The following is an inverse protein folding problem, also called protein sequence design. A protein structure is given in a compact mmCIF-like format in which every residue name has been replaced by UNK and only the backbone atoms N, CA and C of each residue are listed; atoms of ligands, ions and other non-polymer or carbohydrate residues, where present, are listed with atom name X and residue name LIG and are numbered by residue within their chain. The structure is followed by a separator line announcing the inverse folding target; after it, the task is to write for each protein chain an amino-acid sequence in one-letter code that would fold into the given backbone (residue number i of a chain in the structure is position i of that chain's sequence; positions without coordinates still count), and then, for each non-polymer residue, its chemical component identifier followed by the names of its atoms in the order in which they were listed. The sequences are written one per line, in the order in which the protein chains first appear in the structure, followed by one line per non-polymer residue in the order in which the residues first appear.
data_IF_200607038215
#
_entry.id   IF_200607038215
#
_cell.length_a   1.000
_cell.length_b   1.000
_cell.length_c   1.000
_cell.angle_alpha   90.00
_cell.angle_beta   90.00
_cell.angle_gamma   90.00
#
_symmetry.space_group_name_H-M   'P 1'
#
loop_
_entity.id
_entity.type
_entity.pdbx_description
1 polymer ?
#
# COMPACT_ATOMS: atom_id res chain seq x y z
N UNK A 1 25.31 23.91 -8.49
CA UNK A 1 23.71 24.65 -8.73
C UNK A 1 22.99 24.26 -9.09
N UNK A 2 22.31 24.19 -9.08
CA UNK A 2 20.31 23.44 -9.29
C UNK A 2 19.49 24.16 -9.99
N UNK A 3 18.28 24.03 -10.40
CA UNK A 3 16.81 24.63 -11.20
C UNK A 3 16.67 25.16 -9.96
N UNK A 4 15.77 24.36 -9.32
CA UNK A 4 15.15 24.56 -7.91
C UNK A 4 15.65 23.99 -6.91
N UNK A 5 15.23 24.78 -5.61
CA UNK A 5 15.52 23.64 -4.49
C UNK A 5 14.43 24.70 -3.64
N UNK A 6 13.65 23.21 -3.30
CA UNK A 6 12.45 23.80 -2.63
C UNK A 6 12.63 22.79 -0.87
N UNK A 7 12.72 23.58 0.25
CA UNK A 7 12.82 23.25 1.61
C UNK A 7 11.54 23.52 2.62
N UNK A 8 11.55 22.10 3.18
CA UNK A 8 9.96 22.13 3.81
C UNK A 8 10.85 21.66 5.33
N UNK A 9 9.68 21.37 6.10
CA UNK A 9 10.40 21.61 7.74
C UNK A 9 10.82 19.96 7.48
N UNK A 10 10.50 18.95 6.91
CA UNK A 10 11.02 17.19 7.29
C UNK A 10 11.49 17.50 5.74
N UNK A 11 11.71 17.36 4.90
CA UNK A 11 12.36 17.57 3.27
C UNK A 11 12.67 18.51 2.65
N UNK A 12 14.05 18.35 2.09
CA UNK A 12 14.50 19.27 0.98
C UNK A 12 14.26 18.47 -0.32
N UNK A 13 14.10 19.15 -0.87
CA UNK A 13 14.32 18.65 -2.80
C UNK A 13 15.20 19.80 -3.17
N UNK A 14 15.79 19.21 -4.31
CA UNK A 14 16.77 19.58 -5.04
C UNK A 14 16.22 18.91 -6.46
N UNK A 15 15.65 19.68 -7.47
CA UNK A 15 15.35 19.58 -8.89
C UNK A 15 16.57 19.91 -9.68
N UNK A 16 17.07 19.25 -10.46
CA UNK A 16 18.26 19.41 -12.00
C UNK A 16 19.08 20.14 -11.13
N UNK A 17 20.20 19.21 -10.55
CA UNK A 17 21.37 19.48 -9.98
C UNK A 17 22.77 19.75 -10.77
N UNK A 18 23.65 20.28 -11.02
CA UNK A 18 24.47 20.66 -12.10
C UNK A 18 26.19 19.86 -11.73
N UNK A 19 25.87 18.59 -11.34
CA UNK A 19 26.90 17.43 -10.76
C UNK A 19 26.83 16.85 -11.99
N UNK A 20 28.86 16.27 -11.96
CA UNK A 20 29.42 15.72 -13.08
C UNK A 20 28.45 14.00 -12.84
N UNK A 21 28.37 13.50 -14.12
CA UNK A 21 27.67 11.98 -14.53
C UNK A 21 28.29 11.75 -13.83
N UNK A 22 30.02 11.48 -13.59
CA UNK A 22 30.64 10.59 -13.38
C UNK A 22 30.79 10.10 -11.60
N UNK A 23 30.75 11.57 -10.96
CA UNK A 23 30.68 11.61 -10.02
C UNK A 23 29.55 11.07 -8.87
N UNK A 24 28.15 11.63 -10.16
CA UNK A 24 27.08 10.80 -9.47
C UNK A 24 27.12 9.02 -9.71
N UNK A 25 27.13 8.44 -10.57
CA UNK A 25 27.54 7.19 -11.04
C UNK A 25 28.14 6.80 -10.13
N UNK A 26 29.29 7.13 -9.33
CA UNK A 26 30.28 6.84 -8.66
C UNK A 26 29.85 6.89 -7.21
N UNK A 27 28.81 7.79 -6.87
CA UNK A 27 28.37 7.33 -5.50
C UNK A 27 26.70 6.34 -5.77
N UNK A 28 26.22 6.41 -6.93
CA UNK A 28 25.11 5.38 -6.65
C UNK A 28 26.09 4.08 -6.55
N UNK A 29 26.96 3.67 -7.26
CA UNK A 29 28.09 2.01 -7.16
C UNK A 29 28.01 2.24 -5.74
N UNK A 30 28.88 3.56 -4.83
CA UNK A 30 28.98 3.41 -3.76
C UNK A 30 27.76 3.17 -2.79
N UNK A 31 26.67 3.50 -3.10
CA UNK A 31 25.42 3.36 -2.23
C UNK A 31 25.18 1.52 -2.73
N UNK A 32 25.26 0.76 -4.22
CA UNK A 32 25.06 -0.55 -4.06
C UNK A 32 25.83 -1.26 -3.69
N UNK A 33 27.17 -0.84 -3.48
CA UNK A 33 27.97 -1.91 -2.66
C UNK A 33 27.44 -1.69 -0.99
N UNK A 34 26.93 -0.40 -0.79
CA UNK A 34 26.71 -0.78 0.67
C UNK A 34 25.52 -1.31 0.86
N UNK A 35 24.56 -1.51 -0.01
CA UNK A 35 23.43 -2.90 0.00
C UNK A 35 23.47 -3.66 -0.08
N UNK A 36 24.59 -4.66 -0.43
CA UNK A 36 25.06 -5.70 -0.18
C UNK A 36 25.71 -6.32 1.18
N UNK A 37 26.46 -5.11 1.41
CA UNK A 37 27.00 -5.25 3.16
C UNK A 37 26.38 -4.76 4.40
N UNK A 38 25.28 -4.31 3.98
CA UNK A 38 24.17 -4.29 5.17
C UNK A 38 23.43 -5.05 6.07
N UNK A 39 23.31 -5.41 7.07
CA UNK A 39 22.55 -6.20 7.62
C UNK A 39 21.47 -5.44 8.26
N UNK A 40 20.95 -4.28 8.37
CA UNK A 40 20.15 -3.31 9.22
C UNK A 40 18.98 -3.19 7.70
N UNK A 41 17.50 -3.68 8.03
CA UNK A 41 16.66 -3.50 7.21
C UNK A 41 16.23 -2.13 7.02
N UNK A 42 16.40 -1.24 7.71
CA UNK A 42 16.05 0.11 8.54
C UNK A 42 16.75 0.93 7.16
N UNK A 43 18.48 0.27 7.55
CA UNK A 43 19.38 1.30 6.93
C UNK A 43 19.63 0.41 5.07
N UNK A 44 19.34 -0.51 5.25
CA UNK A 44 18.62 -0.91 3.63
C UNK A 44 17.40 -0.27 2.91
N UNK A 45 16.61 0.03 3.55
CA UNK A 45 15.72 0.81 3.13
C UNK A 45 15.70 2.89 2.84
N UNK A 46 16.65 2.72 3.28
CA UNK A 46 17.20 4.40 3.22
C UNK A 46 18.70 4.49 2.86
N UNK A 47 18.88 3.24 2.21
CA UNK A 47 19.65 3.53 0.83
C UNK A 47 19.37 2.86 -0.59
N UNK A 48 18.36 2.19 -0.22
CA UNK A 48 17.14 2.17 -1.64
C UNK A 48 16.73 3.21 -1.88
N UNK A 49 15.99 4.01 -0.90
CA UNK A 49 15.29 5.27 -1.45
C UNK A 49 16.53 6.89 -1.69
N UNK A 50 17.61 6.58 -1.17
CA UNK A 50 18.76 7.36 -2.15
C UNK A 50 19.34 6.79 -2.95
N UNK A 51 19.30 5.42 -3.14
CA UNK A 51 19.54 4.91 -4.83
C UNK A 51 18.66 5.80 -5.64
N UNK A 52 17.30 5.17 -5.42
CA UNK A 52 16.17 5.82 -6.46
C UNK A 52 16.08 7.02 -6.44
N UNK A 53 16.58 7.96 -6.21
CA UNK A 53 16.92 9.35 -6.28
C UNK A 53 17.79 9.88 -6.79
N UNK A 54 18.52 9.36 -6.66
CA UNK A 54 20.52 9.52 -7.93
C UNK A 54 19.70 8.60 -9.08
N UNK A 55 19.47 7.89 -9.11
CA UNK A 55 19.46 7.26 -10.37
C UNK A 55 17.81 7.45 -11.09
N UNK A 56 17.01 7.71 -10.58
CA UNK A 56 15.39 7.89 -11.15
C UNK A 56 15.18 8.67 -11.68
N UNK A 57 16.08 10.15 -10.71
CA UNK A 57 15.37 11.52 -11.21
C UNK A 57 14.09 11.87 -10.11
N UNK A 58 13.51 13.05 -10.53
CA UNK A 58 12.33 13.27 -9.26
C UNK A 58 11.21 14.13 -10.59
N UNK A 59 10.57 13.24 -10.10
CA UNK A 59 8.97 13.53 -10.78
C UNK A 59 7.98 14.56 -9.99
N UNK A 60 7.62 15.13 -10.76
CA UNK A 60 7.01 16.48 -10.39
C UNK A 60 5.13 16.27 -10.48
N UNK A 61 4.42 16.21 -9.77
CA UNK A 61 3.12 16.14 -9.78
C UNK A 61 2.79 17.41 -9.59
N UNK A 62 1.55 18.23 -10.05
CA UNK A 62 1.17 19.45 -9.91
C UNK A 62 -0.08 19.42 -10.10
N UNK A 63 -0.72 19.59 -8.54
CA UNK A 63 -2.00 19.55 -8.69
C UNK A 63 -2.59 20.66 -8.39
N UNK A 64 -3.77 20.90 -8.74
CA UNK A 64 -4.92 22.23 -8.82
C UNK A 64 -6.15 22.03 -8.59
N UNK A 65 -7.16 22.48 -8.31
CA UNK A 65 -8.19 22.88 -8.01
C UNK A 65 -8.94 24.29 -7.82
N UNK A 66 -10.08 24.30 -7.66
CA UNK A 66 -10.93 25.89 -7.84
C UNK A 66 -10.69 26.20 -6.31
N UNK A 67 -11.19 25.74 -5.40
CA UNK A 67 -10.78 25.63 -3.99
C UNK A 67 -9.62 25.44 -3.07
N UNK A 68 -9.21 26.17 -1.80
CA UNK A 68 -8.19 25.80 -1.37
C UNK A 68 -8.35 24.14 -0.57
N UNK A 69 -10.15 24.11 -0.32
CA UNK A 69 -10.33 23.00 -0.01
C UNK A 69 -10.22 21.72 -0.46
N UNK A 70 -10.89 21.88 -1.66
CA UNK A 70 -10.83 20.91 -2.72
C UNK A 70 -9.29 20.21 -3.21
N UNK A 71 -8.36 21.47 -3.18
CA UNK A 71 -6.43 21.08 -3.43
C UNK A 71 -5.90 20.72 -2.49
N UNK A 72 -6.79 20.88 -1.19
CA UNK A 72 -5.96 19.71 0.04
C UNK A 72 -6.24 18.25 -0.10
N UNK A 73 -7.96 18.11 0.16
CA UNK A 73 -8.37 16.98 -0.15
C UNK A 73 -7.31 16.30 -1.57
N UNK A 74 -7.50 16.94 -2.96
CA UNK A 74 -6.50 16.19 -3.58
C UNK A 74 -5.28 15.94 -3.77
N UNK A 75 -4.47 16.85 -3.02
CA UNK A 75 -3.21 16.59 -2.37
C UNK A 75 -3.19 15.00 -1.78
N UNK A 76 -3.99 14.96 -0.69
CA UNK A 76 -3.96 14.02 0.39
C UNK A 76 -4.31 12.32 -0.43
N UNK A 77 -5.38 12.78 -1.40
CA UNK A 77 -6.18 11.34 -1.88
C UNK A 77 -4.40 11.03 -3.00
N UNK A 78 -4.23 12.21 -3.76
CA UNK A 78 -2.39 11.44 -4.68
C UNK A 78 -1.18 10.95 -3.55
N UNK A 79 -1.48 11.69 -2.14
CA UNK A 79 -0.27 11.19 -1.33
C UNK A 79 -0.50 10.14 -0.88
N UNK A 80 -1.78 9.71 -0.87
CA UNK A 80 -2.21 7.90 -0.35
C UNK A 80 -1.62 7.04 -1.28
N UNK A 81 -2.35 7.48 -2.76
CA UNK A 81 -2.53 7.07 -3.91
C UNK A 81 -0.52 6.54 -4.10
N UNK A 82 0.02 7.73 -3.89
CA UNK A 82 1.74 7.30 -4.09
C UNK A 82 2.08 6.04 -2.59
N UNK A 83 1.72 6.53 -1.93
CA UNK A 83 2.10 5.67 -0.56
C UNK A 83 1.83 4.39 -0.61
N UNK A 84 0.37 4.02 -1.34
CA UNK A 84 -0.11 2.38 -1.43
C UNK A 84 0.68 2.08 -3.10
N UNK A 85 0.76 2.97 -3.83
CA UNK A 85 1.62 2.70 -5.08
C UNK A 85 3.63 2.01 -4.87
N UNK A 86 3.60 2.74 -4.14
CA UNK A 86 5.33 2.34 -3.16
C UNK A 86 5.21 0.93 -2.41
N UNK A 87 3.93 0.61 -1.38
CA UNK A 87 4.51 -0.28 -0.82
C UNK A 87 3.56 -1.51 -1.95
N UNK A 88 2.59 -1.27 -2.73
CA UNK A 88 2.63 -2.29 -3.59
C UNK A 88 3.64 -3.17 -4.55
N UNK A 89 4.75 -1.99 -4.70
CA UNK A 89 5.65 -2.00 -5.61
C UNK A 89 6.83 -3.15 -4.75
N UNK A 90 7.02 -2.54 -3.20
CA UNK A 90 8.04 -3.07 -2.65
C UNK A 90 7.51 -4.43 -2.06
N UNK A 91 6.22 -4.57 -1.74
CA UNK A 91 5.83 -6.07 -0.94
C UNK A 91 4.48 -6.69 -1.84
N UNK A 92 3.92 -6.56 -3.10
CA UNK A 92 3.34 -6.49 -4.19
C UNK A 92 2.06 -6.46 -3.35
N UNK A 93 0.99 -7.14 -4.19
CA UNK A 93 -0.58 -6.74 -4.10
C UNK A 93 -1.51 -7.62 -3.66
N UNK A 94 -2.83 -7.99 -3.05
CA UNK A 94 -3.49 -9.31 -2.22
C UNK A 94 -5.05 -8.18 -3.02
N UNK A 95 -5.94 -9.38 -3.13
CA UNK A 95 -6.69 -9.32 -3.02
C UNK A 95 -7.84 -8.03 -2.38
N UNK A 96 -8.56 -6.87 -2.55
CA UNK A 96 -8.94 -5.95 -1.79
C UNK A 96 -10.06 -5.91 -0.95
N UNK A 97 -10.70 -4.54 -0.60
CA UNK A 97 -12.04 -4.55 -0.65
C UNK A 97 -12.16 -5.75 0.75
N UNK A 98 -11.44 -6.43 1.28
CA UNK A 98 -11.16 -6.94 2.66
C UNK A 98 -11.27 -8.55 2.70
N UNK A 99 -11.59 -8.84 1.17
CA UNK A 99 -11.70 -10.57 0.47
C UNK A 99 -10.20 -11.55 1.23
N UNK A 100 -8.81 -10.49 1.45
CA UNK A 100 -8.05 -11.55 1.27
C UNK A 100 -8.09 -12.00 2.93
N UNK A 101 -8.58 -10.51 3.90
CA UNK A 101 -8.95 -11.29 5.25
C UNK A 101 -9.62 -12.39 5.67
N UNK A 102 -10.47 -12.31 4.66
CA UNK A 102 -11.81 -13.44 4.68
C UNK A 102 -11.16 -14.55 3.89
N UNK A 103 -10.41 -14.70 3.14
CA UNK A 103 -9.93 -15.88 2.64
C UNK A 103 -8.85 -16.38 3.76
N UNK A 104 -8.17 -16.07 4.27
CA UNK A 104 -7.21 -16.44 5.37
C UNK A 104 -8.08 -17.14 6.69
N UNK A 105 -9.49 -16.71 6.68
CA UNK A 105 -10.74 -17.47 7.59
C UNK A 105 -10.08 -18.83 8.18
N UNK A 106 -10.45 -19.56 7.45
CA UNK A 106 -10.35 -21.54 6.76
C UNK A 106 -8.72 -21.60 7.13
N UNK A 107 -7.75 -21.04 6.99
CA UNK A 107 -6.31 -21.34 7.40
C UNK A 107 -5.86 -21.02 9.42
N UNK A 108 -6.65 -19.66 9.62
CA UNK A 108 -7.11 -19.23 10.97
C UNK A 108 -7.31 -20.73 11.86
N UNK A 109 -8.40 -21.19 11.41
CA UNK A 109 -9.40 -21.99 11.94
C UNK A 109 -9.01 -23.18 12.18
N UNK A 110 -8.14 -23.68 11.35
CA UNK A 110 -7.07 -25.02 11.12
C UNK A 110 -6.41 -24.95 12.04
N UNK A 111 -5.57 -24.03 12.95
CA UNK A 111 -5.27 -23.53 14.04
C UNK A 111 -5.52 -24.40 15.69
N UNK A 112 -4.92 -25.41 15.73
CA UNK A 112 -5.14 -26.47 17.08
C UNK A 112 -4.71 -26.00 18.52
N UNK A 113 -5.76 -24.63 18.80
CA UNK A 113 -5.79 -23.96 20.49
C UNK A 113 -6.30 -24.62 21.05
N UNK A 114 -6.40 -24.37 22.35
CA UNK A 114 -6.96 -24.96 23.83
C UNK A 114 -7.28 -23.53 24.24
N UNK A 115 -8.00 -23.81 25.48
CA UNK A 115 -8.32 -22.87 26.54
C UNK A 115 -8.58 -21.11 25.89
N UNK A 116 -7.48 -20.44 26.63
CA UNK A 116 -7.58 -19.08 26.52
C UNK A 116 -7.14 -18.48 24.78
N UNK A 117 -5.96 -19.07 24.41
CA UNK A 117 -5.24 -19.57 22.53
C UNK A 117 -6.40 -19.97 22.04
N UNK A 118 -7.35 -20.72 22.36
CA UNK A 118 -8.57 -20.45 21.24
C UNK A 118 -9.90 -19.63 21.17
N UNK A 119 -9.69 -19.05 22.55
CA UNK A 119 -10.61 -17.67 22.61
C UNK A 119 -10.37 -16.55 21.97
N UNK A 120 -8.64 -16.74 21.96
CA UNK A 120 -8.13 -15.63 20.99
C UNK A 120 -8.12 -15.65 19.48
N UNK A 121 -8.07 -17.29 19.37
CA UNK A 121 -8.51 -17.61 17.75
C UNK A 121 -9.74 -17.21 17.32
N UNK A 122 -10.75 -17.32 17.99
CA UNK A 122 -12.18 -16.82 17.55
C UNK A 122 -12.13 -15.35 17.53
N UNK A 123 -11.69 -14.74 18.54
CA UNK A 123 -12.22 -12.87 17.98
C UNK A 123 -11.35 -12.66 16.89
N UNK A 124 -9.89 -13.09 16.61
CA UNK A 124 -9.42 -13.19 15.17
C UNK A 124 -10.34 -13.40 14.25
N UNK A 125 -10.60 -14.42 14.25
CA UNK A 125 -11.82 -14.95 13.43
C UNK A 125 -12.72 -14.16 13.33
N UNK A 126 -13.25 -13.70 13.98
CA UNK A 126 -14.49 -12.57 14.32
C UNK A 126 -14.40 -11.07 13.28
N UNK A 127 -12.83 -10.38 14.17
CA UNK A 127 -12.24 -9.44 13.29
C UNK A 127 -11.56 -9.55 11.96
N UNK A 128 -11.25 -10.69 11.51
CA UNK A 128 -11.32 -11.04 10.22
C UNK A 128 -12.50 -10.47 9.47
N UNK A 129 -13.21 -10.52 9.58
CA UNK A 129 -14.71 -9.97 8.82
C UNK A 129 -15.07 -8.80 9.05
N UNK A 130 -14.72 -8.11 9.39
CA UNK A 130 -15.14 -6.42 9.85
C UNK A 130 -14.99 -5.66 8.89
N UNK A 131 -14.02 -5.34 8.16
CA UNK A 131 -13.49 -4.63 7.16
C UNK A 131 -14.62 -4.83 5.78
N UNK A 132 -15.07 -6.20 5.67
CA UNK A 132 -16.36 -6.74 4.48
C UNK A 132 -17.11 -6.03 4.94
N UNK A 133 -17.49 -6.58 6.03
CA UNK A 133 -18.59 -6.06 6.44
C UNK A 133 -19.09 -4.38 6.45
N UNK A 134 -18.17 -4.00 7.32
CA UNK A 134 -18.50 -2.46 7.05
C UNK A 134 -18.43 -2.04 5.77
N UNK A 135 -17.67 -2.15 4.94
CA UNK A 135 -17.59 -2.06 3.40
C UNK A 135 -19.00 -2.11 2.52
N UNK A 136 -19.23 -3.12 3.01
CA UNK A 136 -20.65 -3.93 2.46
C UNK A 136 -22.03 -2.63 3.08
N UNK A 137 -21.56 -2.27 4.44
CA UNK A 137 -23.07 -1.70 4.97
C UNK A 137 -22.97 -0.40 4.80
N UNK A 138 -21.53 0.48 4.25
CA UNK A 138 -21.34 1.53 3.83
C UNK A 138 -21.67 1.94 2.46
N UNK A 139 -22.22 0.82 1.69
CA UNK A 139 -22.75 0.62 0.21
C UNK A 139 -24.04 0.52 0.00
N UNK A 140 -24.57 0.04 0.93
CA UNK A 140 -26.41 0.07 1.49
C UNK A 140 -26.38 -1.56 1.24
N UNK A 141 -25.39 -2.59 1.65
CA UNK A 141 -25.56 -4.17 1.60
C UNK A 141 -25.59 -4.76 2.94
N UNK A 142 -26.49 -6.15 3.42
CA UNK A 142 -26.52 -6.25 4.40
C UNK A 142 -25.00 -7.04 4.53
N UNK A 143 -23.94 -6.94 5.09
CA UNK A 143 -22.69 -7.48 5.71
C UNK A 143 -22.72 -8.60 5.58
N UNK A 144 -23.80 -9.64 6.73
CA UNK A 144 -23.65 -10.78 6.64
C UNK A 144 -23.85 -11.92 5.39
N UNK A 145 -24.55 -11.21 4.85
CA UNK A 145 -25.14 -11.89 3.26
C UNK A 145 -23.61 -11.85 2.51
N UNK A 146 -22.66 -11.19 2.64
CA UNK A 146 -21.49 -10.82 1.72
C UNK A 146 -20.95 -11.85 1.99
N UNK A 147 -20.55 -11.90 3.72
CA UNK A 147 -19.28 -12.60 4.14
C UNK A 147 -19.78 -14.30 4.11
N UNK A 148 -21.13 -14.43 4.16
CA UNK A 148 -21.40 -15.67 3.95
C UNK A 148 -20.66 -16.27 2.98
N UNK A 149 -21.26 -15.60 1.89
CA UNK A 149 -21.33 -16.04 0.36
C UNK A 149 -19.69 -15.46 0.28
N UNK A 150 -18.96 -14.91 0.60
CA UNK A 150 -17.56 -14.64 0.49
C UNK A 150 -16.43 -15.65 0.95
N UNK A 151 -17.47 -16.29 2.15
CA UNK A 151 -16.60 -17.36 2.43
C UNK A 151 -17.05 -18.83 1.16
N UNK A 152 -17.70 -18.92 1.01
CA UNK A 152 -18.09 -19.76 0.27
C UNK A 152 -17.99 -19.67 -1.54
N UNK A 153 -16.74 -18.65 -2.19
CA UNK A 153 -16.45 -17.97 -3.20
C UNK A 153 -14.87 -18.89 -3.17
N UNK A 154 -14.68 -18.93 -4.73
CA UNK A 154 -13.36 -19.17 -5.11
C UNK A 154 -12.28 -17.85 -4.56
N UNK A 155 -11.46 -18.48 -3.79
CA UNK A 155 -9.83 -17.38 -3.45
C UNK A 155 -9.76 -16.50 -4.59
N UNK A 156 -9.78 -14.93 -4.03
CA UNK A 156 -9.83 -13.93 -4.81
C UNK A 156 -10.78 -13.34 -5.63
N UNK A 157 -11.92 -13.99 -5.82
CA UNK A 157 -13.51 -13.54 -5.66
C UNK A 157 -13.85 -12.81 -4.94
N UNK A 158 -14.44 -11.63 -4.74
CA UNK A 158 -14.87 -10.86 -3.65
C UNK A 158 -16.07 -10.03 -4.57
N UNK A 159 -16.65 -9.18 -3.63
CA UNK A 159 -17.40 -8.38 -3.63
C UNK A 159 -17.21 -6.56 -4.40
N UNK A 160 -18.01 -6.18 -5.60
CA UNK A 160 -17.25 -4.94 -6.09
C UNK A 160 -18.63 -3.71 -5.50
N UNK A 161 -17.97 -3.56 -4.09
CA UNK A 161 -18.93 -2.69 -3.03
C UNK A 161 -19.93 -1.42 -4.39
N UNK A 162 -19.49 -1.22 -5.11
CA UNK A 162 -19.38 0.01 -5.96
C UNK A 162 -20.39 -0.05 -7.18
N UNK A 163 -20.93 -1.64 -7.61
CA UNK A 163 -21.83 -1.78 -8.38
C UNK A 163 -22.97 -3.22 -7.97
N UNK A 164 -22.30 -4.11 -7.00
CA UNK A 164 -22.81 -5.16 -6.34
C UNK A 164 -22.34 -6.33 -6.92
N UNK A 165 -21.54 -6.34 -7.74
CA UNK A 165 -21.08 -7.81 -8.89
C UNK A 165 -19.80 -8.56 -7.77
N UNK A 166 -20.01 -9.88 -8.32
CA UNK A 166 -19.22 -10.61 -7.92
C UNK A 166 -17.80 -10.94 -8.80
N UNK A 167 -16.72 -10.20 -8.66
CA UNK A 167 -15.65 -10.22 -9.75
C UNK A 167 -14.47 -10.66 -9.07
N UNK A 168 -13.40 -11.25 -9.79
CA UNK A 168 -12.14 -11.39 -9.25
C UNK A 168 -11.59 -10.44 -8.98
N UNK A 169 -11.11 -9.89 -7.35
CA UNK A 169 -10.48 -8.51 -6.88
C UNK A 169 -9.54 -7.99 -8.22
N UNK A 170 -8.56 -8.88 -8.19
CA UNK A 170 -7.15 -9.02 -8.90
C UNK A 170 -7.84 -7.81 -10.33
N UNK A 171 -8.45 -9.22 -10.97
CA UNK A 171 -8.56 -8.73 -12.41
C UNK A 171 -9.50 -7.53 -12.30
N UNK A 172 -10.60 -7.00 -11.88
CA UNK A 172 -11.05 -5.91 -11.43
C UNK A 172 -10.33 -4.92 -11.00
N UNK A 173 -9.30 -4.92 -10.13
CA UNK A 173 -8.01 -3.19 -10.13
C UNK A 173 -8.59 -3.28 -8.90
N UNK A 174 -9.30 -4.17 -7.65
CA UNK A 174 -9.57 -3.99 -6.27
C UNK A 174 -8.75 -4.46 -5.69
N UNK A 175 -8.02 -4.03 -5.17
CA UNK A 175 -6.29 -4.39 -4.76
C UNK A 175 -6.09 -3.65 -3.78
N UNK A 176 -5.06 -3.99 -2.39
CA UNK A 176 -4.70 -3.89 -1.04
C UNK A 176 -3.17 -3.85 -1.41
#
# INVERSE_FOLDING_TARGET
QASKVTVEKDSTVIVEGTGSQEAIANRVNLIKSQLETTTSEFDREKLQERLAKLSGGVAVVKVGAATETALKEMKLRIEDALNATRAAVEEGIVAGGGTALVNVIAKVAELDLEGDDATGRNIVLRALEEPVRQIAFNAGYEGSVIIDKLKNSPVGTGFNAANGEWVDMVEAGIID
#
